data_IF_005939837616
#
_entry.id   IF_005939837616
#
_cell.length_a   1.000
_cell.length_b   1.000
_cell.length_c   1.000
_cell.angle_alpha   90.00
_cell.angle_beta   90.00
_cell.angle_gamma   90.00
#
_symmetry.space_group_name_H-M   'P 1'
#
loop_
_entity.id
_entity.type
_entity.pdbx_description
1 polymer ?
#
# COMPACT_ATOMS: atom_id res chain seq x y z
N UNK A 1 6.79 32.82 -39.16
CA UNK A 1 7.95 31.90 -38.81
C UNK A 1 7.84 30.64 -37.83
N UNK A 2 7.92 29.63 -38.27
CA UNK A 2 7.87 27.90 -37.77
C UNK A 2 8.47 27.59 -36.52
N UNK A 3 8.09 27.47 -35.66
CA UNK A 3 9.12 26.30 -34.45
C UNK A 3 9.21 26.81 -33.42
N UNK A 4 8.13 26.90 -32.28
CA UNK A 4 7.96 25.81 -30.82
C UNK A 4 9.76 25.48 -30.51
N UNK A 5 9.92 25.76 -29.51
CA UNK A 5 10.83 25.13 -28.48
C UNK A 5 10.53 25.10 -26.89
N UNK A 6 9.73 24.17 -26.61
CA UNK A 6 9.70 23.88 -25.04
C UNK A 6 10.97 24.22 -24.30
N UNK A 7 11.15 24.81 -23.56
CA UNK A 7 11.34 25.04 -22.27
C UNK A 7 10.70 24.98 -20.63
N UNK A 8 10.29 23.50 -20.65
CA UNK A 8 10.21 22.57 -19.24
C UNK A 8 9.20 23.92 -17.83
N UNK A 9 8.25 23.15 -18.03
CA UNK A 9 7.66 23.51 -16.54
C UNK A 9 7.96 22.71 -15.59
N UNK A 10 9.60 23.02 -14.88
CA UNK A 10 10.13 22.46 -13.80
C UNK A 10 8.99 22.26 -12.58
N UNK A 11 8.20 21.14 -12.33
CA UNK A 11 7.05 21.11 -11.36
C UNK A 11 6.27 21.49 -11.67
N UNK A 12 5.36 21.64 -12.38
CA UNK A 12 4.03 21.40 -12.21
C UNK A 12 3.94 20.35 -11.67
N UNK A 13 4.00 19.81 -10.20
CA UNK A 13 4.01 18.49 -9.08
C UNK A 13 3.84 19.05 -7.73
N UNK A 14 2.75 19.62 -7.64
CA UNK A 14 2.16 19.55 -6.17
C UNK A 14 0.67 19.68 -6.92
N UNK A 15 -0.06 18.26 -6.41
CA UNK A 15 -0.90 17.78 -6.48
C UNK A 15 -1.86 19.34 -6.55
N UNK A 16 -2.95 19.51 -7.01
CA UNK A 16 -4.06 20.74 -6.89
C UNK A 16 -4.59 20.39 -4.96
N UNK A 17 -4.95 21.23 -4.32
CA UNK A 17 -4.94 21.50 -3.03
C UNK A 17 -6.27 20.46 -2.97
N UNK A 18 -7.19 20.84 -3.73
CA UNK A 18 -8.28 19.65 -3.82
C UNK A 18 -8.12 18.56 -3.62
N UNK A 19 -7.08 18.13 -4.66
CA UNK A 19 -7.14 16.16 -4.72
C UNK A 19 -5.74 15.90 -3.23
N UNK A 20 -5.42 16.52 -2.99
CA UNK A 20 -4.77 16.86 -1.84
C UNK A 20 -5.57 16.25 -0.49
N UNK A 21 -6.78 17.41 -0.60
CA UNK A 21 -8.18 17.37 0.44
C UNK A 21 -8.92 15.76 0.49
N UNK A 22 -8.98 15.83 -0.82
CA UNK A 22 -9.86 14.79 -1.18
C UNK A 22 -9.04 13.52 -0.82
N UNK A 23 -7.68 13.14 -1.26
CA UNK A 23 -7.06 12.17 -0.67
C UNK A 23 -6.87 11.83 1.31
N UNK A 24 -6.80 13.18 1.77
CA UNK A 24 -6.65 13.17 3.35
C UNK A 24 -7.92 12.94 3.75
N UNK A 25 -9.21 13.11 3.34
CA UNK A 25 -10.56 12.74 3.80
C UNK A 25 -10.67 11.63 3.74
N UNK A 26 -10.41 10.97 2.29
CA UNK A 26 -10.73 9.73 2.23
C UNK A 26 -9.60 8.92 2.96
N UNK A 27 -8.55 9.27 3.24
CA UNK A 27 -7.73 8.49 4.54
C UNK A 27 -8.06 8.36 5.72
N UNK A 28 -8.90 9.92 6.05
CA UNK A 28 -9.34 9.57 7.65
C UNK A 28 -10.39 8.39 7.29
N UNK A 29 -11.21 8.59 6.67
CA UNK A 29 -12.65 8.03 6.60
C UNK A 29 -12.01 6.14 6.72
N UNK A 30 -10.84 6.10 6.00
CA UNK A 30 -10.72 4.70 6.29
C UNK A 30 -9.64 4.03 7.39
N UNK A 31 -9.25 5.00 8.26
CA UNK A 31 -8.63 5.17 9.66
C UNK A 31 -9.70 4.90 10.81
N UNK A 32 -10.98 5.83 10.28
CA UNK A 32 -11.96 5.41 11.20
C UNK A 32 -13.38 4.01 10.75
N UNK A 33 -12.34 3.27 9.73
CA UNK A 33 -13.08 1.86 9.83
C UNK A 33 -12.74 0.87 10.29
N UNK A 34 -13.23 0.72 11.35
CA UNK A 34 -13.36 -0.38 12.51
C UNK A 34 -12.89 -1.41 11.37
N UNK A 35 -12.89 -2.12 10.42
CA UNK A 35 -11.96 -2.96 9.57
C UNK A 35 -10.28 -2.74 9.38
N UNK A 36 -10.21 -1.62 9.76
CA UNK A 36 -8.39 -1.81 9.58
C UNK A 36 -7.73 -1.53 11.40
N UNK A 37 -6.90 -3.03 10.67
CA UNK A 37 -6.31 -3.42 11.53
C UNK A 37 -4.42 -2.96 11.50
N UNK A 38 -3.59 -2.85 12.47
CA UNK A 38 -2.23 -3.02 12.50
C UNK A 38 -1.51 -4.20 12.20
N UNK A 39 -0.74 -4.19 11.76
CA UNK A 39 -0.03 -5.18 10.84
C UNK A 39 0.84 -5.10 12.06
N UNK A 40 1.77 -5.93 12.42
CA UNK A 40 2.74 -6.71 12.84
C UNK A 40 3.88 -7.25 12.39
N UNK A 41 3.81 -7.92 11.53
CA UNK A 41 4.52 -8.75 10.59
C UNK A 41 3.68 -9.91 9.33
N UNK A 42 4.58 -9.70 8.64
CA UNK A 42 4.02 -10.34 6.78
C UNK A 42 4.80 -12.15 7.67
N UNK A 43 4.09 -12.84 7.75
CA UNK A 43 4.57 -14.31 8.01
C UNK A 43 4.75 -15.31 6.72
N UNK A 44 3.74 -14.82 5.76
CA UNK A 44 3.76 -15.90 4.59
C UNK A 44 2.71 -15.25 3.20
N UNK A 45 3.04 -15.75 2.26
CA UNK A 45 2.80 -15.09 1.06
C UNK A 45 2.45 -15.98 -0.01
N UNK A 46 1.27 -16.62 -0.70
CA UNK A 46 1.45 -16.83 -1.55
C UNK A 46 0.20 -16.80 -3.26
N UNK A 47 0.70 -17.11 -4.16
CA UNK A 47 -0.13 -16.75 -5.37
C UNK A 47 -1.51 -17.53 -6.01
N UNK A 48 -2.41 -17.00 -5.61
CA UNK A 48 -3.50 -17.67 -6.32
C UNK A 48 -4.18 -17.48 -7.33
N UNK A 49 -3.78 -17.86 -8.39
CA UNK A 49 -4.03 -17.62 -9.57
C UNK A 49 -3.48 -16.45 -9.75
N UNK A 50 -4.07 -15.03 -10.43
CA UNK A 50 -3.36 -13.84 -10.62
C UNK A 50 -3.24 -12.84 -9.32
N UNK A 51 -4.11 -13.57 -8.44
CA UNK A 51 -3.73 -12.62 -6.81
C UNK A 51 -2.94 -13.31 -5.76
N UNK A 52 -2.18 -11.96 -4.77
CA UNK A 52 -1.33 -12.73 -4.15
C UNK A 52 -1.85 -12.16 -3.04
N UNK A 53 -1.70 -13.25 -2.21
CA UNK A 53 -2.21 -13.26 -0.61
C UNK A 53 -0.91 -13.52 0.01
N UNK A 54 -1.27 -12.95 1.13
CA UNK A 54 -0.19 -12.70 2.42
C UNK A 54 -1.14 -12.94 3.70
N UNK A 55 -0.23 -14.27 4.63
CA UNK A 55 -0.75 -14.43 5.65
C UNK A 55 -0.04 -13.38 6.86
N UNK A 56 -0.87 -12.20 7.56
CA UNK A 56 -0.72 -11.44 8.27
C UNK A 56 -1.19 -11.71 9.75
N UNK A 57 0.40 -11.42 10.14
CA UNK A 57 0.90 -11.61 11.58
C UNK A 57 0.08 -9.65 12.54
N UNK A 58 -1.46 -9.79 13.11
CA UNK A 58 -2.03 -8.68 13.38
C UNK A 58 -1.43 -8.32 15.01
N UNK A 59 -1.14 -7.26 15.26
CA UNK A 59 -0.75 -6.37 16.21
C UNK A 59 -1.84 -6.53 17.19
N UNK A 60 -1.12 -6.85 18.50
CA UNK A 60 -2.46 -7.46 19.69
C UNK A 60 -3.09 -8.17 19.85
N UNK A 61 -2.91 -9.33 19.17
CA UNK A 61 -3.30 -10.48 18.40
C UNK A 61 -2.67 -11.92 18.61
N UNK A 62 -2.79 -12.93 18.83
CA UNK A 62 -2.13 -14.27 18.82
C UNK A 62 -1.88 -14.63 17.54
N UNK A 63 -1.09 -15.48 17.47
CA UNK A 63 -0.77 -16.56 15.76
C UNK A 63 -1.80 -16.93 15.53
N UNK A 64 -2.90 -17.55 15.86
CA UNK A 64 -4.06 -18.52 15.42
C UNK A 64 -5.07 -17.52 14.82
N UNK A 65 -5.07 -15.94 15.06
CA UNK A 65 -5.80 -15.09 14.94
C UNK A 65 -5.51 -14.65 13.13
N UNK A 66 -4.06 -14.91 12.50
CA UNK A 66 -3.59 -14.39 11.91
C UNK A 66 -4.19 -15.44 10.60
N UNK A 67 -5.02 -14.00 9.98
CA UNK A 67 -5.43 -14.10 8.41
C UNK A 67 -4.67 -13.76 6.99
N UNK A 68 -5.43 -14.63 5.67
CA UNK A 68 -5.13 -14.37 4.74
C UNK A 68 -5.41 -13.55 4.02
N UNK A 69 -5.12 -11.99 4.06
CA UNK A 69 -5.23 -11.19 3.12
C UNK A 69 -4.54 -10.60 1.48
N UNK A 70 -5.55 -10.36 0.39
CA UNK A 70 -4.93 -10.09 -0.48
C UNK A 70 -3.70 -8.70 -0.35
N UNK A 71 -3.26 -9.09 -1.71
CA UNK A 71 -2.34 -7.67 -1.62
C UNK A 71 -3.07 -6.37 -1.62
N UNK A 72 -4.02 -6.12 -1.88
CA UNK A 72 -4.73 -5.07 -2.50
C UNK A 72 -5.26 -3.95 -0.94
N UNK A 73 -5.60 -5.06 -0.21
CA UNK A 73 -6.20 -4.93 1.39
C UNK A 73 -5.03 -4.41 2.31
N UNK A 74 -3.51 -4.25 1.81
CA UNK A 74 -2.23 -4.04 2.49
C UNK A 74 -1.94 -2.18 2.16
N UNK A 75 -2.66 -1.87 2.94
CA UNK A 75 -2.97 0.04 2.89
C UNK A 75 -1.58 0.17 3.95
N UNK A 76 -1.22 1.49 3.79
CA UNK A 76 -0.37 2.50 4.16
C UNK A 76 1.16 2.31 3.91
N UNK A 77 2.08 3.03 3.70
CA UNK A 77 3.38 2.98 3.33
C UNK A 77 4.03 1.60 4.05
N UNK A 78 4.12 1.77 5.44
CA UNK A 78 4.73 0.80 6.51
C UNK A 78 4.27 -0.51 5.91
N UNK A 79 3.16 -0.80 5.92
CA UNK A 79 2.58 -2.21 5.29
C UNK A 79 3.46 -2.52 3.88
N UNK A 80 3.09 -1.41 2.86
CA UNK A 80 3.79 -1.63 1.37
C UNK A 80 5.57 -2.12 1.30
N UNK A 81 6.08 -1.44 2.60
CA UNK A 81 7.37 -1.54 2.96
C UNK A 81 7.75 -2.63 3.07
N UNK A 82 7.03 -3.40 4.16
CA UNK A 82 7.30 -5.20 4.38
C UNK A 82 7.15 -6.09 3.56
N UNK A 83 5.99 -5.59 2.55
CA UNK A 83 5.58 -6.42 1.69
C UNK A 83 6.68 -6.66 0.54
N UNK A 84 7.43 -5.85 0.11
CA UNK A 84 8.32 -5.18 -0.43
C UNK A 84 9.45 -6.12 0.00
N UNK A 85 10.43 -6.06 0.92
CA UNK A 85 11.03 -6.75 1.59
C UNK A 85 11.00 -8.50 1.51
N UNK A 86 9.85 -8.54 2.03
CA UNK A 86 9.37 -10.13 1.82
C UNK A 86 9.47 -10.49 0.10
N UNK A 87 8.66 -9.74 -0.68
CA UNK A 87 8.90 -10.43 -1.79
C UNK A 87 10.33 -10.50 -2.36
N UNK A 88 11.00 -9.61 -1.88
CA UNK A 88 12.81 -9.44 -2.40
C UNK A 88 13.01 -10.63 -1.81
N UNK A 89 12.88 -11.35 -0.91
CA UNK A 89 13.02 -12.27 0.42
C UNK A 89 13.26 -13.83 -0.72
N UNK A 90 11.69 -14.17 -0.95
CA UNK A 90 10.91 -15.25 -1.22
C UNK A 90 11.15 -14.98 -2.95
N UNK A 91 11.29 -13.97 -3.44
CA UNK A 91 11.37 -14.19 -4.85
C UNK A 91 13.02 -14.60 -5.79
N UNK A 92 13.77 -14.83 -4.49
CA UNK A 92 15.53 -15.60 -5.14
C UNK A 92 15.25 -17.10 -4.96
N UNK A 93 14.33 -17.58 -4.63
CA UNK A 93 14.07 -19.13 -4.90
C UNK A 93 13.53 -19.74 -5.96
#
# INVERSE_FOLDING_TARGET
MLHNNTITCFVCAESSRAAEQQRASQLRELEQDDSVYHVKKIVSGEKRGRTRYFLIKWEGYPEEENTWEPERNLLGASVKRMVATYKKANQMK
#
